data_IF_691452234644
#
_entry.id   IF_691452234644
#
_cell.length_a   1.000
_cell.length_b   1.000
_cell.length_c   1.000
_cell.angle_alpha   90.00
_cell.angle_beta   90.00
_cell.angle_gamma   90.00
#
_symmetry.space_group_name_H-M   'P 1'
#
loop_
_entity.id
_entity.type
_entity.pdbx_description
1 polymer ?
#
# COMPACT_ATOMS: atom_id res chain seq x y z
N UNK A 1 -7.59 -2.51 9.63
CA UNK A 1 -7.17 -2.50 8.36
C UNK A 1 -7.34 -4.04 8.44
N UNK A 2 -6.26 -4.44 8.98
CA UNK A 2 -6.26 -5.66 9.31
C UNK A 2 -7.11 -7.31 8.78
N UNK A 3 -7.95 -6.42 9.71
CA UNK A 3 -9.69 -7.63 9.87
C UNK A 3 -10.21 -7.27 8.29
N UNK A 4 -10.32 -6.20 8.07
CA UNK A 4 -11.32 -5.37 6.97
C UNK A 4 -10.81 -5.67 5.79
N UNK A 5 -9.62 -5.86 5.20
CA UNK A 5 -9.22 -5.84 4.24
C UNK A 5 -9.14 -7.24 3.70
N UNK A 6 -8.82 -8.50 4.91
CA UNK A 6 -8.39 -9.79 4.69
C UNK A 6 -10.04 -10.19 4.13
N UNK A 7 -10.84 -9.68 4.81
CA UNK A 7 -12.28 -10.45 4.58
C UNK A 7 -12.95 -9.72 3.19
N UNK A 8 -12.69 -8.52 2.72
CA UNK A 8 -12.76 -8.18 1.53
C UNK A 8 -12.02 -8.84 0.52
N UNK A 9 -10.61 -8.78 0.49
CA UNK A 9 -9.60 -10.21 -0.45
C UNK A 9 -10.35 -11.78 -0.37
N UNK A 10 -10.31 -12.19 0.79
CA UNK A 10 -11.27 -13.30 0.92
C UNK A 10 -12.60 -13.71 0.45
N UNK A 11 -13.51 -12.94 0.44
CA UNK A 11 -14.77 -12.64 -0.06
C UNK A 11 -15.23 -12.63 -1.91
N UNK A 12 -13.68 -11.54 -2.38
CA UNK A 12 -13.81 -11.24 -3.31
C UNK A 12 -12.60 -11.73 -4.26
N UNK A 13 -11.95 -13.38 -3.79
CA UNK A 13 -10.92 -14.37 -4.38
C UNK A 13 -11.08 -14.41 -5.71
N UNK A 14 -12.15 -14.22 -6.38
CA UNK A 14 -12.18 -14.50 -7.86
C UNK A 14 -11.67 -13.44 -8.43
N UNK A 15 -11.53 -12.14 -8.07
CA UNK A 15 -11.04 -11.12 -8.86
C UNK A 15 -9.90 -11.18 -9.48
N UNK A 16 -9.51 -10.46 -11.07
CA UNK A 16 -8.70 -10.86 -11.91
C UNK A 16 -7.39 -10.11 -11.70
N UNK A 17 -7.87 -8.97 -10.90
CA UNK A 17 -6.71 -7.54 -11.39
C UNK A 17 -6.86 -7.06 -9.89
N UNK A 18 -6.39 -6.29 -9.24
CA UNK A 18 -6.39 -5.33 -8.41
C UNK A 18 -6.14 -3.98 -8.43
N UNK A 19 -6.77 -2.79 -8.32
CA UNK A 19 -6.13 -1.22 -8.57
C UNK A 19 -6.01 -0.88 -7.12
N UNK A 20 -5.04 -0.59 -6.55
CA UNK A 20 -4.29 -0.21 -5.07
C UNK A 20 -4.19 1.02 -5.16
N UNK A 21 -5.24 1.95 -4.67
CA UNK A 21 -4.38 3.70 -4.77
C UNK A 21 -3.97 3.53 -3.43
N UNK A 22 -2.41 3.93 -3.39
CA UNK A 22 -1.51 4.10 -2.72
C UNK A 22 -1.23 5.55 -2.05
N UNK A 23 -2.12 6.16 -2.19
CA UNK A 23 -1.95 7.98 -1.09
C UNK A 23 -0.75 7.80 0.11
N UNK A 24 -0.03 8.80 -0.09
CA UNK A 24 0.89 8.79 1.03
C UNK A 24 0.33 9.97 1.82
N UNK A 25 -1.16 10.76 1.41
CA UNK A 25 -1.37 11.87 2.23
C UNK A 25 -1.84 11.50 3.49
N UNK A 26 -2.14 10.09 3.87
CA UNK A 26 -2.57 9.84 5.49
C UNK A 26 -0.61 10.37 6.49
N UNK A 27 0.17 10.59 6.08
CA UNK A 27 1.25 11.24 6.82
C UNK A 27 0.99 12.29 7.34
N UNK A 28 1.62 12.43 8.75
CA UNK A 28 0.94 13.24 9.89
C UNK A 28 1.76 14.62 9.45
N UNK A 29 2.70 15.09 8.49
CA UNK A 29 2.89 16.73 7.73
C UNK A 29 2.43 16.24 6.58
N UNK A 30 1.46 15.59 6.23
CA UNK A 30 0.63 16.45 5.00
C UNK A 30 -0.69 17.27 5.19
N UNK A 31 -0.68 18.65 4.08
CA UNK A 31 -1.32 19.84 4.48
C UNK A 31 -2.56 19.46 4.19
N UNK A 32 -3.04 18.55 3.30
CA UNK A 32 -4.35 18.14 2.63
C UNK A 32 -5.11 16.83 3.23
N UNK A 33 -4.43 15.86 3.71
CA UNK A 33 -4.77 14.55 4.46
C UNK A 33 -5.12 14.56 6.08
N UNK A 34 -4.56 15.74 6.79
CA UNK A 34 -4.88 15.53 7.85
C UNK A 34 -4.75 13.85 9.15
N UNK A 35 -4.25 12.78 8.82
CA UNK A 35 -4.43 11.61 9.61
C UNK A 35 -3.87 11.42 10.76
N UNK A 36 -2.23 12.49 10.51
CA UNK A 36 -1.53 11.99 11.66
C UNK A 36 -0.98 10.70 11.98
N UNK A 37 -0.90 10.15 10.52
CA UNK A 37 0.16 8.86 10.48
C UNK A 37 1.88 8.90 10.51
N UNK A 38 2.34 8.23 11.63
CA UNK A 38 3.68 8.54 11.27
C UNK A 38 4.40 8.00 9.81
N UNK A 39 5.55 8.71 9.21
CA UNK A 39 6.49 7.81 8.58
C UNK A 39 6.26 5.85 8.28
N UNK A 40 7.09 5.90 9.00
CA UNK A 40 6.73 4.59 9.68
C UNK A 40 5.61 3.71 9.63
N UNK A 41 4.45 4.41 10.08
CA UNK A 41 3.34 3.96 9.74
C UNK A 41 2.50 3.63 8.64
N UNK A 42 2.80 4.75 7.61
CA UNK A 42 2.57 4.74 5.93
C UNK A 42 3.45 3.68 5.70
N UNK A 43 4.30 3.17 6.15
CA UNK A 43 5.72 1.79 5.50
C UNK A 43 4.69 1.07 6.24
N UNK A 44 4.36 0.45 7.34
CA UNK A 44 4.20 -0.78 7.82
C UNK A 44 2.79 -1.26 7.54
N UNK A 45 2.18 0.42 6.79
CA UNK A 45 0.87 -0.35 6.20
C UNK A 45 0.67 -1.12 4.83
N UNK A 46 1.72 -0.34 4.06
CA UNK A 46 2.12 -0.41 2.81
C UNK A 46 2.16 -1.67 2.48
N UNK A 47 3.46 -2.31 3.51
CA UNK A 47 4.16 -3.96 4.20
C UNK A 47 3.26 -4.51 3.79
N UNK A 48 2.07 -4.59 4.91
CA UNK A 48 0.84 -5.45 5.09
C UNK A 48 -0.11 -5.15 3.89
N UNK A 49 -0.12 -4.44 3.34
CA UNK A 49 -1.14 -4.51 2.40
C UNK A 49 -0.77 -5.42 1.24
N UNK A 50 0.28 -4.97 0.68
CA UNK A 50 1.25 -5.85 -0.14
C UNK A 50 1.73 -7.14 0.08
N UNK A 51 1.53 -7.46 1.14
CA UNK A 51 1.82 -8.71 1.86
C UNK A 51 0.43 -9.53 1.48
N UNK A 52 -0.69 -8.98 2.25
CA UNK A 52 -1.96 -9.51 1.46
C UNK A 52 -2.33 -9.94 0.37
N UNK A 53 -1.79 -9.07 -0.89
CA UNK A 53 -1.87 -8.82 -2.46
C UNK A 53 -1.30 -10.29 -2.80
N UNK A 54 -0.10 -10.12 -2.32
CA UNK A 54 1.18 -11.01 -2.76
C UNK A 54 0.72 -12.60 -2.21
N UNK A 55 0.54 -13.25 -1.10
CA UNK A 55 -0.32 -13.97 -0.52
C UNK A 55 -1.35 -15.00 -1.52
N UNK A 56 -2.08 -14.06 -2.61
CA UNK A 56 -3.34 -14.28 -3.26
C UNK A 56 -2.89 -14.27 -4.76
N UNK A 57 -1.72 -14.06 -4.90
CA UNK A 57 -1.70 -13.84 -6.52
C UNK A 57 -2.17 -13.51 -7.28
N UNK A 58 -2.93 -12.60 -6.93
CA UNK A 58 -4.10 -11.38 -7.93
C UNK A 58 -3.00 -10.71 -8.23
N UNK A 59 -2.51 -10.32 -9.84
CA UNK A 59 -2.17 -9.08 -10.20
C UNK A 59 -2.75 -8.32 -9.90
N UNK A 60 -1.47 -6.69 -9.80
CA UNK A 60 -1.56 -5.94 -8.80
C UNK A 60 -1.59 -4.56 -9.57
N UNK A 61 -2.23 -3.45 -9.92
CA UNK A 61 -1.97 -1.91 -10.51
C UNK A 61 -1.75 -1.02 -9.21
N UNK A 62 -0.77 -0.86 -9.06
CA UNK A 62 -0.24 -0.01 -8.16
C UNK A 62 -0.41 2.20 -8.46
N UNK A 63 -1.29 2.45 -7.47
CA UNK A 63 -1.32 3.88 -8.31
C UNK A 63 -0.88 4.75 -7.23
N UNK A 64 0.23 5.86 -7.20
CA UNK A 64 0.85 6.36 -6.13
C UNK A 64 -0.47 7.35 -5.33
N UNK A 65 -0.46 8.22 -6.12
CA UNK A 65 -1.97 9.18 -5.99
C UNK A 65 -1.42 10.32 -5.11
N UNK A 66 -2.54 10.68 -4.45
CA UNK A 66 -2.24 11.55 -3.32
C UNK A 66 -0.83 11.92 -2.76
N UNK A 67 -0.45 12.62 -1.86
CA UNK A 67 0.98 12.73 -1.60
C UNK A 67 1.66 14.12 -1.31
N UNK A 68 1.50 14.79 -0.54
CA UNK A 68 1.67 16.49 -0.86
C UNK A 68 2.62 17.33 0.22
N UNK A 69 3.89 16.37 -0.15
CA UNK A 69 4.72 16.68 1.11
C UNK A 69 6.39 16.63 0.65
N UNK A 70 6.96 16.75 0.37
CA UNK A 70 8.25 17.13 0.19
C UNK A 70 9.03 15.77 0.41
N UNK A 71 8.45 15.16 1.21
CA UNK A 71 8.62 13.49 1.99
C UNK A 71 7.62 12.38 1.06
N UNK A 72 7.11 12.82 0.35
CA UNK A 72 5.70 11.94 -0.52
C UNK A 72 6.85 11.09 -1.44
N UNK A 73 7.86 11.32 -2.17
CA UNK A 73 8.99 10.88 -2.73
C UNK A 73 9.70 9.66 -2.16
N UNK A 74 9.90 9.85 -0.76
CA UNK A 74 10.63 8.99 -0.03
C UNK A 74 9.62 8.13 0.10
N UNK A 75 8.05 8.08 0.56
CA UNK A 75 7.30 7.20 0.90
C UNK A 75 7.25 6.11 -0.57
N UNK A 76 6.87 7.14 -1.49
CA UNK A 76 7.14 6.09 -2.82
C UNK A 76 7.96 5.56 -3.18
N UNK A 77 8.96 5.65 -2.72
CA UNK A 77 10.60 4.79 -2.61
C UNK A 77 10.45 3.81 -2.25
N UNK A 78 10.04 3.83 -0.67
CA UNK A 78 10.31 2.94 0.39
C UNK A 78 8.91 1.88 -0.03
N UNK A 79 7.16 2.03 -0.58
CA UNK A 79 6.76 1.17 -1.58
C UNK A 79 7.46 0.48 -2.36
N UNK A 80 7.58 1.16 -3.78
CA UNK A 80 8.48 0.61 -4.73
C UNK A 80 9.74 -0.93 -4.14
N UNK A 81 10.71 -0.45 -3.05
CA UNK A 81 11.03 -1.68 -2.71
C UNK A 81 10.26 -2.24 -1.92
N UNK A 82 8.71 -2.48 -1.42
CA UNK A 82 8.73 -3.42 -0.82
C UNK A 82 7.97 -4.10 -2.00
N UNK A 83 7.35 -3.61 -2.71
CA UNK A 83 6.95 -4.19 -4.41
C UNK A 83 7.65 -5.48 -4.86
N UNK A 84 9.04 -4.62 -4.71
CA UNK A 84 10.17 -5.37 -5.49
C UNK A 84 10.58 -7.03 -4.60
N UNK A 85 10.56 -6.65 -3.39
CA UNK A 85 11.13 -7.33 -2.30
C UNK A 85 9.58 -8.59 -2.75
N UNK A 86 8.64 -8.27 -2.46
CA UNK A 86 7.54 -9.39 -2.25
C UNK A 86 7.59 -9.80 -3.87
N UNK A 87 8.04 -9.32 -5.16
CA UNK A 87 7.91 -9.79 -6.44
C UNK A 87 8.77 -11.03 -6.03
N UNK A 88 10.06 -10.90 -5.59
CA UNK A 88 11.12 -11.62 -5.57
C UNK A 88 11.16 -12.98 -4.56
N UNK A 89 10.49 -13.08 -3.75
CA UNK A 89 9.84 -13.66 -2.47
C UNK A 89 9.09 -14.56 -2.86
N UNK A 90 8.41 -14.38 -4.12
CA UNK A 90 7.30 -15.68 -4.66
C UNK A 90 7.52 -16.39 -5.41
N UNK A 91 8.86 -16.05 -6.26
CA UNK A 91 9.55 -17.52 -6.73
C UNK A 91 9.73 -18.76 -5.76
#
# INVERSE_FOLDING_TARGET
>A
LEKELVSFLDENSDAKLIFYNAGNDIVDIDPLGSFNVSYNGVVKRDRFVINQFTKRGIPVVIMTSGGYTELSHKLIAELAKIVIQSAQSGA
#
